data_IF_786569644709
#
_entry.id   IF_786569644709
#
_cell.length_a   1.000
_cell.length_b   1.000
_cell.length_c   1.000
_cell.angle_alpha   90.00
_cell.angle_beta   90.00
_cell.angle_gamma   90.00
#
_symmetry.space_group_name_H-M   'P 1'
#
loop_
_entity.id
_entity.type
_entity.pdbx_description
1 polymer ?
#
# COMPACT_ATOMS: atom_id res chain seq x y z
N UNK A 1 -13.62 -9.84 -16.58
CA UNK A 1 -13.57 -10.07 -18.20
C UNK A 1 -14.36 -9.74 -19.05
N UNK A 2 -15.33 -9.03 -18.52
CA UNK A 2 -16.41 -7.88 -19.26
C UNK A 2 -15.76 -7.47 -20.93
N UNK A 3 -14.94 -7.52 -21.19
CA UNK A 3 -13.61 -6.80 -22.44
C UNK A 3 -14.14 -8.51 -23.20
N UNK A 4 -13.99 -9.47 -22.96
CA UNK A 4 -14.05 -11.19 -23.69
C UNK A 4 -14.89 -10.72 -24.55
N UNK A 5 -14.72 -11.09 -25.32
CA UNK A 5 -15.85 -11.19 -27.00
C UNK A 5 -15.84 -12.21 -27.60
N UNK A 6 -16.77 -13.48 -28.06
CA UNK A 6 -16.88 -14.41 -28.36
C UNK A 6 -18.05 -15.29 -28.63
N UNK A 7 -18.25 -16.26 -28.87
CA UNK A 7 -19.43 -16.90 -29.08
C UNK A 7 -19.83 -18.22 -28.22
N UNK A 8 -20.54 -18.32 -27.60
CA UNK A 8 -20.86 -19.57 -26.71
C UNK A 8 -21.89 -20.40 -27.53
N UNK A 9 -21.40 -21.52 -28.71
CA UNK A 9 -22.84 -22.78 -28.70
C UNK A 9 -22.42 -23.82 -28.07
N UNK A 10 -23.84 -24.30 -26.95
CA UNK A 10 -24.03 -25.20 -26.33
C UNK A 10 -25.39 -26.51 -26.50
N UNK A 11 -25.05 -27.85 -26.84
CA UNK A 11 -26.39 -28.13 -27.02
C UNK A 11 -27.15 -28.31 -25.74
N UNK A 12 -26.68 -28.40 -24.66
CA UNK A 12 -27.01 -28.79 -23.04
C UNK A 12 -28.32 -27.82 -22.51
N UNK A 13 -28.11 -26.69 -23.62
CA UNK A 13 -29.06 -25.50 -23.10
C UNK A 13 -30.55 -26.03 -23.62
N UNK A 14 -31.74 -25.79 -22.54
CA UNK A 14 -32.89 -26.13 -22.88
C UNK A 14 -33.63 -25.18 -23.95
N UNK A 15 -33.69 -25.30 -24.98
CA UNK A 15 -34.57 -24.66 -26.24
C UNK A 15 -35.52 -23.57 -25.75
N UNK A 16 -36.47 -25.00 -24.77
CA UNK A 16 -38.23 -24.43 -24.84
C UNK A 16 -38.58 -23.15 -23.34
N UNK A 17 -37.14 -22.30 -22.69
CA UNK A 17 -37.53 -22.00 -21.67
C UNK A 17 -37.57 -20.51 -22.07
N UNK A 18 -38.03 -19.63 -21.01
CA UNK A 18 -37.83 -17.95 -20.69
C UNK A 18 -36.42 -17.21 -20.63
N UNK A 19 -36.11 -16.22 -21.04
CA UNK A 19 -34.61 -15.88 -20.68
C UNK A 19 -34.43 -15.63 -19.08
N UNK A 20 -35.42 -15.37 -18.65
CA UNK A 20 -35.26 -15.33 -17.29
C UNK A 20 -35.06 -17.08 -16.48
N UNK A 21 -35.46 -17.75 -16.77
CA UNK A 21 -35.30 -19.10 -16.23
C UNK A 21 -34.24 -19.88 -16.93
N UNK A 22 -33.78 -19.25 -17.92
CA UNK A 22 -32.41 -19.31 -18.52
C UNK A 22 -31.22 -18.64 -17.93
N UNK A 23 -31.20 -17.39 -17.25
CA UNK A 23 -30.24 -16.62 -16.82
C UNK A 23 -29.90 -17.10 -15.37
N UNK A 24 -31.08 -17.89 -14.70
CA UNK A 24 -30.82 -18.48 -13.70
C UNK A 24 -30.42 -20.21 -13.10
N UNK A 25 -29.69 -20.75 -14.73
CA UNK A 25 -29.87 -22.13 -14.63
C UNK A 25 -28.93 -22.44 -14.53
N UNK A 26 -28.35 -23.52 -13.45
CA UNK A 26 -26.69 -24.08 -12.97
C UNK A 26 -25.59 -24.80 -14.73
N UNK A 27 -26.64 -24.56 -15.27
CA UNK A 27 -25.58 -24.82 -16.33
C UNK A 27 -24.96 -23.43 -16.58
N UNK A 28 -25.45 -22.58 -17.01
CA UNK A 28 -25.03 -21.03 -17.48
C UNK A 28 -23.61 -20.90 -16.23
N UNK A 29 -23.55 -21.06 -14.79
CA UNK A 29 -22.63 -20.96 -13.62
C UNK A 29 -21.46 -22.04 -14.66
N UNK A 30 -21.97 -23.20 -15.14
CA UNK A 30 -20.54 -24.41 -15.64
C UNK A 30 -19.96 -23.26 -16.58
N UNK A 31 -20.91 -23.43 -17.72
CA UNK A 31 -20.64 -22.58 -18.59
C UNK A 31 -19.58 -21.71 -18.26
N UNK A 32 -19.88 -20.66 -17.44
CA UNK A 32 -19.19 -19.20 -17.11
C UNK A 32 -17.78 -19.58 -16.70
N UNK A 33 -17.78 -20.51 -15.41
CA UNK A 33 -17.03 -21.12 -14.89
C UNK A 33 -15.39 -21.49 -15.38
N UNK A 34 -15.75 -22.62 -17.10
CA UNK A 34 -14.98 -23.33 -17.95
C UNK A 34 -14.90 -21.55 -18.51
N UNK A 35 -15.20 -20.63 -19.03
CA UNK A 35 -14.89 -19.73 -19.77
C UNK A 35 -13.83 -19.01 -19.05
N UNK A 36 -13.81 -18.74 -17.88
CA UNK A 36 -13.31 -18.07 -16.97
C UNK A 36 -11.88 -18.95 -16.91
N UNK A 37 -11.68 -20.13 -16.75
CA UNK A 37 -10.27 -21.15 -16.55
C UNK A 37 -10.00 -20.77 -18.18
N UNK A 38 -10.68 -20.73 -19.59
CA UNK A 38 -10.29 -20.54 -20.74
C UNK A 38 -9.43 -19.35 -20.66
N UNK A 39 -10.03 -18.44 -20.55
CA UNK A 39 -9.58 -17.18 -20.44
C UNK A 39 -8.35 -16.94 -19.63
N UNK A 40 -8.37 -17.32 -18.28
CA UNK A 40 -7.13 -17.67 -17.58
C UNK A 40 -6.05 -18.59 -18.23
N UNK A 41 -6.00 -19.32 -18.68
CA UNK A 41 -4.89 -19.93 -19.42
C UNK A 41 -4.66 -19.35 -21.08
N UNK A 42 -5.54 -18.37 -21.56
CA UNK A 42 -5.44 -17.74 -22.83
C UNK A 42 -4.12 -16.73 -22.22
N UNK A 43 -4.41 -16.30 -21.27
CA UNK A 43 -3.96 -14.89 -20.41
C UNK A 43 -2.39 -15.26 -19.74
N UNK A 44 -2.70 -16.93 -19.64
CA UNK A 44 -0.93 -17.33 -19.11
C UNK A 44 -0.20 -17.47 -20.29
N UNK A 45 -1.01 -17.72 -21.39
CA UNK A 45 0.44 -17.50 -22.79
C UNK A 45 0.72 -16.86 -23.22
N UNK A 46 -0.57 -15.97 -22.84
CA UNK A 46 0.55 -14.14 -23.21
C UNK A 46 1.49 -13.45 -22.63
N UNK A 47 1.18 -14.30 -21.26
CA UNK A 47 2.46 -13.61 -20.43
C UNK A 47 3.92 -14.03 -20.93
N UNK A 48 3.87 -15.16 -21.81
CA UNK A 48 5.19 -15.73 -22.42
C UNK A 48 5.63 -14.91 -23.70
N UNK A 49 4.67 -14.15 -23.96
CA UNK A 49 5.47 -12.84 -24.87
C UNK A 49 5.48 -11.61 -24.20
N UNK A 50 6.57 -11.04 -24.50
CA UNK A 50 6.55 -10.16 -23.37
C UNK A 50 5.83 -8.53 -23.92
N UNK A 51 5.93 -8.75 -25.30
CA UNK A 51 5.45 -7.23 -25.98
C UNK A 51 3.83 -7.55 -26.38
N UNK A 52 3.22 -8.48 -26.14
CA UNK A 52 1.86 -8.61 -26.50
C UNK A 52 1.22 -8.65 -25.21
N UNK A 53 1.91 -9.09 -24.40
CA UNK A 53 1.25 -8.89 -22.73
C UNK A 53 2.17 -7.61 -22.17
N UNK A 54 2.75 -6.75 -22.75
CA UNK A 54 2.70 -5.71 -22.17
C UNK A 54 1.54 -4.89 -23.03
N UNK A 55 1.19 -4.51 -24.30
CA UNK A 55 -0.12 -3.76 -24.51
C UNK A 55 -0.92 -4.69 -24.22
N UNK A 56 -1.69 -6.00 -23.64
CA UNK A 56 -2.54 -7.23 -23.22
C UNK A 56 -2.42 -5.72 -21.73
N UNK A 57 -1.52 -5.45 -20.67
CA UNK A 57 -1.55 -5.29 -19.69
C UNK A 57 -1.74 -3.66 -19.56
N UNK A 58 -1.21 -2.79 -20.20
CA UNK A 58 -1.58 -1.46 -20.61
C UNK A 58 -3.24 -1.35 -20.86
N UNK A 59 -3.79 -2.30 -21.68
CA UNK A 59 -5.45 -1.93 -21.84
C UNK A 59 -6.21 -2.48 -20.89
N UNK A 60 -5.89 -3.65 -19.88
CA UNK A 60 -6.88 -4.31 -19.45
C UNK A 60 -6.35 -4.96 -18.37
N UNK A 61 -4.82 -3.71 -17.65
CA UNK A 61 -4.69 -4.35 -15.86
C UNK A 61 -5.78 -3.47 -15.13
N UNK A 62 -6.66 -3.23 -15.53
CA UNK A 62 -7.57 -2.71 -14.42
C UNK A 62 -8.75 -3.70 -14.20
N UNK A 63 -9.32 -4.22 -15.60
CA UNK A 63 -10.19 -5.45 -14.79
C UNK A 63 -9.26 -6.92 -14.31
N UNK A 64 -7.40 -6.71 -14.62
CA UNK A 64 -7.08 -8.27 -13.90
C UNK A 64 -6.52 -7.39 -12.37
N UNK A 65 -6.78 -5.96 -11.27
CA UNK A 65 -6.71 -5.34 -10.54
C UNK A 65 -8.47 -5.66 -10.13
N UNK A 66 -9.28 -5.75 -10.59
CA UNK A 66 -10.74 -5.92 -10.27
C UNK A 66 -11.14 -7.55 -10.08
N UNK A 67 -10.05 -8.34 -10.87
CA UNK A 67 -10.42 -9.63 -10.81
C UNK A 67 -9.94 -10.52 -9.77
N UNK A 68 -8.96 -9.59 -8.90
CA UNK A 68 -7.83 -9.77 -7.31
C UNK A 68 -9.21 -9.22 -6.28
N UNK A 69 -9.84 -8.36 -6.76
CA UNK A 69 -10.94 -7.59 -5.97
C UNK A 69 -12.36 -8.45 -5.79
N UNK A 70 -12.79 -9.19 -6.40
CA UNK A 70 -14.16 -9.76 -6.77
C UNK A 70 -13.77 -11.42 -6.74
N UNK A 71 -12.77 -11.70 -7.65
CA UNK A 71 -12.70 -13.47 -7.57
C UNK A 71 -12.38 -14.32 -6.72
N UNK A 72 -12.64 -14.38 -5.26
CA UNK A 72 -11.95 -15.14 -4.81
C UNK A 72 -10.89 -16.39 -4.82
N UNK A 73 -11.93 -16.91 -5.90
CA UNK A 73 -11.51 -18.55 -6.00
C UNK A 73 -10.44 -18.35 -7.13
N UNK A 74 -10.21 -17.15 -7.85
CA UNK A 74 -8.71 -16.97 -8.91
C UNK A 74 -7.83 -16.44 -9.19
N UNK A 75 -8.25 -15.71 -7.60
CA UNK A 75 -7.23 -14.54 -6.92
C UNK A 75 -5.65 -14.86 -7.06
N UNK A 76 -5.68 -16.28 -6.55
CA UNK A 76 -4.35 -16.29 -6.67
C UNK A 76 -3.35 -16.68 -8.05
N UNK A 77 -4.30 -16.82 -8.61
CA UNK A 77 -3.48 -17.40 -10.28
C UNK A 77 -3.39 -15.83 -11.03
N UNK A 78 -4.90 -15.10 -10.37
CA UNK A 78 -4.81 -13.64 -10.91
C UNK A 78 -3.74 -12.23 -10.75
N UNK A 79 -2.80 -12.92 -9.55
CA UNK A 79 -1.78 -12.50 -9.02
C UNK A 79 -0.78 -12.95 -10.22
N UNK A 80 -0.39 -13.71 -10.54
CA UNK A 80 0.76 -13.99 -11.56
C UNK A 80 0.67 -12.86 -12.33
N UNK A 81 -0.52 -12.67 -13.04
CA UNK A 81 -0.50 -11.35 -14.03
C UNK A 81 -0.47 -10.08 -13.70
N UNK A 82 -0.63 -9.49 -12.48
CA UNK A 82 -0.27 -8.26 -12.24
C UNK A 82 1.74 -8.02 -12.19
N UNK A 83 1.78 -6.85 -12.65
CA UNK A 83 2.91 -6.06 -13.24
C UNK A 83 2.85 -4.49 -12.28
N UNK A 84 3.71 -4.27 -12.20
CA UNK A 84 4.34 -3.48 -11.29
C UNK A 84 5.58 -2.56 -11.31
N UNK A 85 5.54 -1.10 -11.24
CA UNK A 85 6.90 -0.21 -11.11
C UNK A 85 7.35 -0.76 -9.61
N UNK A 86 9.20 -0.78 -9.93
CA UNK A 86 9.19 -0.87 -8.60
C UNK A 86 10.21 -0.29 -8.40
N UNK A 87 11.35 0.18 -7.26
CA UNK A 87 12.45 0.56 -6.82
C UNK A 87 13.66 0.14 -7.53
N UNK A 88 13.52 -1.33 -8.25
CA UNK A 88 15.02 -1.93 -9.06
C UNK A 88 14.29 -1.83 -10.03
N UNK A 89 13.21 -2.09 -11.11
CA UNK A 89 12.89 -2.12 -12.23
C UNK A 89 13.11 -1.19 -13.36
N UNK A 90 13.59 0.09 -12.70
CA UNK A 90 13.84 1.54 -14.11
C UNK A 90 12.53 1.47 -14.63
N UNK A 91 12.64 1.75 -16.01
CA UNK A 91 11.37 1.79 -16.54
C UNK A 91 10.42 0.62 -16.63
N UNK A 92 10.84 -0.25 -16.60
CA UNK A 92 9.85 -1.41 -17.06
C UNK A 92 9.01 -1.76 -15.57
N UNK A 93 7.89 -2.74 -15.80
CA UNK A 93 7.05 -3.23 -14.41
C UNK A 93 7.70 -4.72 -14.74
N UNK A 94 7.47 -5.00 -13.06
CA UNK A 94 8.01 -6.40 -12.32
C UNK A 94 6.82 -7.42 -12.25
N UNK A 95 6.84 -8.46 -12.46
CA UNK A 95 5.80 -9.95 -11.60
C UNK A 95 6.44 -9.69 -10.69
N UNK A 96 5.30 -9.89 -9.65
CA UNK A 96 5.65 -10.06 -7.91
C UNK A 96 6.48 -11.64 -8.09
N UNK A 97 6.18 -12.01 -9.09
CA UNK A 97 6.95 -13.82 -9.30
C UNK A 97 8.61 -12.97 -9.35
N UNK A 98 8.89 -11.95 -9.91
CA UNK A 98 10.25 -11.72 -9.95
C UNK A 98 10.43 -10.79 -9.23
N UNK A 99 9.36 -10.07 -8.27
CA UNK A 99 9.99 -9.09 -7.16
C UNK A 99 10.80 -10.54 -5.79
N UNK A 100 9.87 -11.42 -6.11
CA UNK A 100 10.20 -12.73 -4.94
C UNK A 100 11.63 -13.37 -5.46
N UNK A 101 11.77 -13.58 -6.57
CA UNK A 101 13.62 -14.04 -7.02
C UNK A 101 14.30 -12.77 -6.95
N UNK A 102 14.06 -11.75 -6.36
CA UNK A 102 15.28 -10.94 -5.61
C UNK A 102 14.71 -10.21 -4.51
N UNK A 103 14.02 -11.37 -3.50
CA UNK A 103 14.27 -11.12 -2.08
C UNK A 103 15.22 -11.27 -1.35
N UNK A 104 15.61 -10.66 -0.41
CA UNK A 104 17.02 -11.00 0.40
C UNK A 104 16.69 -12.33 0.94
N UNK A 105 17.73 -13.01 1.46
CA UNK A 105 17.66 -14.29 2.33
C UNK A 105 16.57 -14.07 3.74
N UNK A 106 16.97 -12.77 4.46
CA UNK A 106 16.79 -12.56 5.29
C UNK A 106 14.96 -11.87 5.29
N UNK A 107 14.56 -11.08 4.07
CA UNK A 107 13.47 -10.82 3.63
C UNK A 107 12.19 -11.72 3.86
N UNK A 108 10.91 -11.44 5.18
CA UNK A 108 9.74 -12.65 4.86
C UNK A 108 8.83 -11.79 3.67
N UNK A 109 8.78 -10.10 3.89
CA UNK A 109 7.48 -9.32 2.74
C UNK A 109 7.75 -9.29 2.03
N UNK A 110 6.81 -8.58 1.27
CA UNK A 110 6.99 -7.87 0.19
C UNK A 110 6.65 -6.47 0.17
N UNK A 111 7.34 -5.57 -0.04
CA UNK A 111 7.08 -4.24 0.74
C UNK A 111 6.11 -3.36 -0.78
N UNK A 112 5.37 -2.49 -0.39
CA UNK A 112 4.69 -1.73 -1.30
C UNK A 112 4.64 -0.34 -0.63
N UNK A 113 4.04 0.45 -1.91
CA UNK A 113 3.64 1.69 -1.39
C UNK A 113 2.66 2.36 -2.25
N UNK A 114 1.66 2.76 -1.71
CA UNK A 114 0.33 3.13 -2.89
C UNK A 114 0.26 4.83 -2.98
N UNK A 115 0.02 5.42 -4.03
CA UNK A 115 0.07 6.74 -4.40
C UNK A 115 -0.78 7.68 -5.11
N UNK A 116 -0.34 8.97 -5.81
CA UNK A 116 -1.32 9.04 -7.22
C UNK A 116 0.02 9.00 -7.88
N UNK A 117 1.06 9.17 -8.25
CA UNK A 117 2.30 8.79 -9.22
C UNK A 117 3.97 8.05 -9.08
N UNK A 118 4.07 7.87 -9.57
CA UNK A 118 5.50 7.06 -9.28
C UNK A 118 6.70 7.58 -9.10
N UNK A 119 6.85 9.67 -9.20
CA UNK A 119 7.51 10.25 -8.51
C UNK A 119 7.14 10.55 -7.20
N UNK A 120 5.72 10.57 -6.60
CA UNK A 120 5.49 10.63 -5.28
C UNK A 120 6.10 9.95 -4.57
N UNK A 121 5.57 8.73 -5.04
CA UNK A 121 5.68 7.12 -4.36
C UNK A 121 7.41 6.90 -4.27
N UNK A 122 7.97 7.04 -5.06
CA UNK A 122 9.44 7.25 -5.27
C UNK A 122 10.42 8.13 -4.48
N UNK A 123 9.82 9.43 -4.34
CA UNK A 123 10.28 10.64 -3.69
C UNK A 123 10.00 10.32 -1.50
N UNK A 124 9.10 9.51 -1.60
CA UNK A 124 8.56 9.48 -0.32
C UNK A 124 9.23 8.98 0.59
N UNK A 125 9.05 9.84 1.93
CA UNK A 125 9.97 9.19 3.38
C UNK A 125 10.05 7.87 3.49
N UNK A 126 8.47 6.78 3.20
CA UNK A 126 8.87 5.54 3.71
C UNK A 126 9.25 4.94 2.77
N UNK A 127 9.89 5.19 2.04
CA UNK A 127 10.86 4.20 1.03
C UNK A 127 12.11 4.60 1.73
N UNK A 128 12.89 5.69 2.12
CA UNK A 128 14.14 5.87 2.12
C UNK A 128 14.78 4.55 2.96
N UNK A 129 14.46 4.60 4.08
CA UNK A 129 15.24 3.43 4.99
C UNK A 129 15.22 2.18 4.49
N UNK A 130 13.96 1.81 3.46
CA UNK A 130 13.89 0.39 2.85
C UNK A 130 14.67 0.27 1.53
N UNK A 131 14.66 1.34 0.79
CA UNK A 131 15.77 1.34 -0.13
C UNK A 131 17.40 1.25 -0.34
N UNK A 132 17.83 2.58 1.36
CA UNK A 132 18.95 2.02 2.29
C UNK A 132 19.60 1.14 2.23
N UNK A 133 18.85 0.02 2.93
CA UNK A 133 18.80 -1.59 3.54
C UNK A 133 18.67 -2.38 2.05
N UNK A 134 18.85 -1.98 0.85
CA UNK A 134 18.71 -2.61 -0.45
C UNK A 134 17.70 -3.49 -0.48
N UNK A 135 16.07 -2.98 0.21
CA UNK A 135 15.23 -4.11 -0.06
C UNK A 135 14.27 -3.11 -1.53
N UNK A 136 13.40 -4.01 -2.14
CA UNK A 136 12.57 -3.49 -3.15
C UNK A 136 11.33 -3.02 -2.71
N UNK A 137 10.95 -2.31 -3.42
CA UNK A 137 9.60 -1.60 -3.21
C UNK A 137 8.61 -1.50 -4.51
N UNK A 138 7.40 -2.12 -3.89
CA UNK A 138 6.63 -1.67 -5.30
C UNK A 138 5.79 -0.59 -5.49
N UNK A 139 5.47 0.18 -6.54
CA UNK A 139 5.07 1.43 -6.69
C UNK A 139 3.05 0.98 -7.21
N UNK A 140 2.44 1.70 -6.35
CA UNK A 140 1.05 1.36 -6.98
C UNK A 140 0.55 2.43 -7.02
N UNK A 141 0.30 2.81 -8.33
CA UNK A 141 -0.25 4.46 -8.67
C UNK A 141 -1.27 4.19 -9.03
N UNK A 142 -2.29 3.55 -9.34
CA UNK A 142 -3.23 3.52 -10.02
C UNK A 142 -4.59 3.57 -8.60
N UNK A 143 -5.47 4.34 -9.00
CA UNK A 143 -6.79 4.35 -7.19
C UNK A 143 -7.13 2.26 -6.81
N UNK A 144 -7.27 1.67 -8.16
CA UNK A 144 -7.98 0.37 -8.15
C UNK A 144 -6.98 -0.46 -7.03
N UNK A 145 -5.22 0.09 -7.27
CA UNK A 145 -4.83 -0.96 -6.48
C UNK A 145 -4.51 -0.75 -5.24
N UNK A 146 -5.69 0.04 -4.52
CA UNK A 146 -5.47 0.10 -2.94
C UNK A 146 -6.82 -0.78 -2.29
N UNK A 147 -7.96 -1.26 -3.70
CA UNK A 147 -8.64 -2.24 -3.43
C UNK A 147 -7.92 -3.61 -3.92
N UNK A 148 -6.96 -3.68 -4.53
CA UNK A 148 -6.62 -4.79 -4.77
C UNK A 148 -5.26 -5.31 -4.13
N UNK A 149 -4.62 -4.66 -3.57
CA UNK A 149 -3.65 -4.92 -1.97
C UNK A 149 -4.58 -5.01 -0.73
N UNK A 150 -5.98 -4.61 -0.45
CA UNK A 150 -6.36 -5.14 0.46
C UNK A 150 -6.88 -6.83 0.34
N UNK A 151 -7.29 -6.52 -1.11
CA UNK A 151 -7.85 -8.95 -1.07
C UNK A 151 -6.15 -9.06 -1.13
N UNK A 152 -5.11 -8.75 -1.56
CA UNK A 152 -3.85 -9.14 -1.76
C UNK A 152 -3.32 -9.77 -1.21
N UNK A 153 -3.47 -10.42 0.59
CA UNK A 153 -2.90 -10.67 1.11
C UNK A 153 -1.74 -11.33 1.28
N UNK A 154 -1.42 -11.88 0.76
CA UNK A 154 -0.06 -12.83 0.65
C UNK A 154 0.50 -13.36 -0.93
N UNK A 155 1.70 -13.25 -1.41
CA UNK A 155 1.77 -13.82 -2.54
C UNK A 155 3.19 -14.96 -2.31
N UNK A 156 3.11 -16.20 -2.74
CA UNK A 156 3.43 -17.58 -2.73
C UNK A 156 4.17 -17.22 -1.67
N UNK A 157 3.68 -17.73 -0.28
CA UNK A 157 3.81 -17.73 0.94
C UNK A 157 4.60 -16.69 1.73
N UNK A 158 4.41 -15.22 0.74
CA UNK A 158 4.78 -13.75 1.36
C UNK A 158 3.90 -12.73 1.58
N UNK A 159 3.76 -12.52 2.78
CA UNK A 159 2.79 -11.68 2.91
C UNK A 159 3.23 -9.85 2.56
N UNK A 160 2.23 -9.33 2.10
CA UNK A 160 2.16 -7.70 1.53
C UNK A 160 2.17 -6.93 2.82
N UNK A 161 2.95 -5.96 2.35
CA UNK A 161 3.29 -4.98 3.63
C UNK A 161 3.12 -3.46 3.20
N UNK A 162 2.61 -2.65 3.41
CA UNK A 162 2.61 -1.11 3.07
C UNK A 162 3.74 -0.71 4.22
N UNK A 163 4.56 0.32 3.49
CA UNK A 163 5.20 1.19 4.18
C UNK A 163 5.23 2.17 4.85
N UNK A 164 3.96 2.64 4.80
CA UNK A 164 3.09 3.83 4.67
C UNK A 164 2.05 3.59 6.06
N UNK A 165 2.35 2.08 6.72
CA UNK A 165 1.16 1.42 7.72
C UNK A 165 2.13 1.60 8.90
N UNK A 166 1.53 1.71 10.28
CA UNK A 166 2.52 1.38 11.52
C UNK A 166 2.96 -0.14 11.39
N UNK A 167 4.22 -0.86 12.25
CA UNK A 167 4.01 -1.72 12.26
C UNK A 167 5.35 -2.52 10.88
N UNK A 168 5.92 -1.72 10.21
CA UNK A 168 7.13 -2.06 9.55
C UNK A 168 8.44 -2.55 9.60
N UNK A 169 8.06 -3.66 9.76
CA UNK A 169 9.34 -4.77 10.15
C UNK A 169 10.47 -4.90 9.06
N UNK A 170 11.28 -4.06 9.24
CA UNK A 170 12.60 -4.48 8.22
C UNK A 170 13.50 -5.05 9.08
N UNK A 171 14.32 -6.17 8.56
CA UNK A 171 15.38 -6.76 9.08
C UNK A 171 16.08 -5.99 9.72
N UNK A 172 16.60 -6.08 10.99
CA UNK A 172 18.09 -5.58 11.08
C UNK A 172 18.91 -6.20 11.99
N UNK A 173 20.14 -6.71 12.22
CA UNK A 173 21.06 -6.52 13.20
C UNK A 173 20.70 -6.69 14.60
N UNK A 174 21.51 -6.97 15.48
CA UNK A 174 21.20 -6.63 16.96
C UNK A 174 22.00 -5.62 17.38
N UNK A 175 22.80 -5.02 16.74
CA UNK A 175 23.34 -3.57 16.75
C UNK A 175 22.56 -2.92 16.79
N UNK A 176 21.49 -2.56 15.51
CA UNK A 176 20.57 -1.81 14.82
C UNK A 176 19.55 -1.86 16.12
N UNK A 177 18.97 -3.19 16.72
CA UNK A 177 17.96 -3.11 17.50
C UNK A 177 18.89 -2.50 18.82
N UNK A 178 19.82 -2.79 19.38
CA UNK A 178 20.14 -2.04 20.44
C UNK A 178 20.05 -0.54 20.42
N UNK A 179 20.62 -0.03 19.06
CA UNK A 179 20.65 1.66 19.46
C UNK A 179 19.59 1.79 19.04
N UNK A 180 18.39 1.52 18.58
CA UNK A 180 17.00 1.42 18.74
C UNK A 180 16.35 1.52 19.87
N UNK A 181 16.89 0.89 20.92
CA UNK A 181 16.13 0.67 21.83
C UNK A 181 16.65 2.07 22.58
N UNK A 182 18.29 2.43 22.21
CA UNK A 182 18.92 3.71 23.10
C UNK A 182 17.61 4.77 22.50
N UNK A 183 17.82 4.47 21.03
CA UNK A 183 17.21 6.03 20.26
C UNK A 183 15.35 6.26 21.36
N UNK A 184 15.17 5.02 21.53
CA UNK A 184 13.92 5.49 22.21
C UNK A 184 13.80 5.91 23.44
N UNK A 185 14.35 5.19 24.24
CA UNK A 185 14.96 5.97 25.66
C UNK A 185 15.39 7.25 25.69
N UNK A 186 16.27 7.87 24.85
CA UNK A 186 16.63 8.88 24.80
C UNK A 186 15.64 10.00 24.28
N UNK A 187 14.78 9.73 23.27
CA UNK A 187 13.59 10.52 22.63
C UNK A 187 12.02 10.03 23.42
N UNK A 188 12.15 9.51 24.45
CA UNK A 188 10.74 9.17 25.32
C UNK A 188 9.89 10.46 25.78
N UNK A 189 11.13 10.99 26.41
CA UNK A 189 10.46 12.48 26.84
C UNK A 189 10.19 13.60 25.61
N UNK A 190 10.76 13.65 24.76
CA UNK A 190 10.49 14.51 23.88
C UNK A 190 8.90 13.58 22.54
N UNK A 191 8.93 12.74 22.57
CA UNK A 191 7.62 12.02 22.12
C UNK A 191 6.54 12.47 23.08
N UNK A 192 6.81 12.45 24.01
CA UNK A 192 5.43 12.78 25.26
C UNK A 192 5.05 14.29 24.89
N UNK A 193 6.15 15.56 24.84
CA UNK A 193 6.16 16.80 24.74
C UNK A 193 5.11 17.08 23.35
N UNK A 194 5.96 16.59 22.56
CA UNK A 194 5.29 16.19 21.14
C UNK A 194 3.57 16.06 21.16
N UNK A 195 3.03 14.88 21.92
CA UNK A 195 2.26 13.97 21.54
C UNK A 195 1.53 15.12 22.94
N UNK A 196 1.57 15.96 23.83
CA UNK A 196 1.07 16.89 24.50
C UNK A 196 0.62 18.22 23.50
N UNK A 197 1.76 18.69 22.65
CA UNK A 197 0.86 19.39 22.17
C UNK A 197 0.45 19.40 20.96
N UNK A 198 0.37 18.07 20.49
CA UNK A 198 -0.36 17.64 19.35
C UNK A 198 -2.02 16.85 19.76
N UNK A 199 -1.82 17.14 20.75
CA UNK A 199 -2.63 16.63 21.69
C UNK A 199 -3.71 15.42 20.31
N UNK A 200 -4.76 15.68 20.48
CA UNK A 200 -5.78 14.93 19.25
C UNK A 200 -5.64 15.00 18.08
N UNK A 201 -4.66 15.71 17.59
CA UNK A 201 -4.23 15.73 16.00
C UNK A 201 -3.92 14.21 15.62
N UNK A 202 -2.91 13.47 16.42
CA UNK A 202 -2.27 12.15 16.60
C UNK A 202 -2.49 11.16 17.80
N UNK A 203 -2.74 10.41 17.65
CA UNK A 203 -3.33 9.09 18.39
C UNK A 203 -1.37 9.01 19.06
N UNK A 204 -0.65 8.95 18.72
CA UNK A 204 1.06 8.60 18.98
C UNK A 204 2.34 9.47 18.46
N UNK A 205 2.85 9.11 19.20
CA UNK A 205 4.66 9.85 18.83
C UNK A 205 5.25 9.01 18.94
N UNK A 206 6.36 8.52 18.43
CA UNK A 206 7.40 7.45 18.11
C UNK A 206 8.62 7.58 17.63
N UNK A 207 9.79 7.31 18.46
CA UNK A 207 11.03 7.17 17.43
C UNK A 207 10.47 6.05 16.07
N UNK A 208 10.95 6.72 15.01
CA UNK A 208 11.09 5.56 13.87
C UNK A 208 12.29 5.24 13.25
N UNK A 209 12.17 3.88 12.77
CA UNK A 209 13.16 3.90 12.33
C UNK A 209 13.45 3.30 10.69
N UNK A 210 12.13 3.54 10.14
CA UNK A 210 12.11 3.70 8.39
C UNK A 210 12.71 5.14 7.97
N UNK A 211 13.01 6.36 8.54
CA UNK A 211 12.79 7.56 7.94
C UNK A 211 14.71 7.51 8.03
N UNK A 212 15.61 8.10 6.87
CA UNK A 212 16.86 8.50 6.49
C UNK A 212 16.80 10.04 6.93
N UNK A 213 16.11 10.71 5.79
CA UNK A 213 16.76 12.01 5.47
C UNK A 213 15.19 13.03 5.90
N UNK A 214 14.46 12.53 6.30
CA UNK A 214 12.96 13.22 6.75
C UNK A 214 13.19 12.99 8.35
N UNK A 215 12.62 14.53 9.04
CA UNK A 215 13.03 14.56 9.87
C UNK A 215 11.82 14.10 10.72
N UNK A 216 10.84 13.44 10.39
CA UNK A 216 9.64 13.14 11.31
C UNK A 216 8.44 12.43 9.51
N UNK A 217 7.45 11.55 9.86
CA UNK A 217 6.58 11.51 8.76
C UNK A 217 5.31 11.21 9.66
N UNK A 218 3.73 10.98 9.22
CA UNK A 218 2.89 10.34 9.69
C UNK A 218 2.56 9.09 8.90
N UNK A 219 2.30 7.91 9.70
CA UNK A 219 1.72 6.75 9.41
C UNK A 219 0.55 6.72 9.88
N UNK A 220 -0.26 5.93 9.27
CA UNK A 220 -1.70 5.30 9.88
C UNK A 220 -1.43 4.00 10.36
N UNK A 221 -2.48 3.77 11.26
CA UNK A 221 -2.56 2.40 12.17
C UNK A 221 -2.69 1.10 11.19
N UNK A 222 -1.89 0.24 11.21
CA UNK A 222 -2.14 -0.59 10.77
C UNK A 222 -3.54 -1.11 9.57
N UNK A 223 -4.89 -0.87 10.80
CA UNK A 223 -6.66 -1.26 10.21
C UNK A 223 -6.69 0.22 10.22
N UNK A 224 -7.40 -0.07 8.71
CA UNK A 224 -7.96 1.29 8.25
C UNK A 224 -7.28 1.38 7.13
N UNK A 225 -8.77 3.01 6.72
CA UNK A 225 -7.58 3.62 5.21
C UNK A 225 -5.98 3.90 5.71
N UNK A 226 -5.70 3.79 4.58
CA UNK A 226 -3.99 4.61 4.28
C UNK A 226 -4.70 5.80 3.80
N UNK A 227 -3.26 6.94 4.10
CA UNK A 227 -3.53 8.55 3.54
C UNK A 227 -4.00 8.46 1.59
N UNK A 228 -3.72 7.73 1.11
CA UNK A 228 -4.07 7.46 -0.39
C UNK A 228 -5.12 6.88 -0.71
N UNK A 229 -6.00 5.79 0.43
CA UNK A 229 -7.56 5.29 0.36
C UNK A 229 -8.27 6.56 1.20
N UNK A 230 -7.89 7.11 2.11
CA UNK A 230 -8.75 8.15 2.48
C UNK A 230 -8.74 9.42 1.36
N UNK A 231 -7.92 9.81 0.45
CA UNK A 231 -7.69 10.85 -0.52
C UNK A 231 -9.10 9.74 -1.58
N UNK A 232 -9.40 9.20 -1.93
CA UNK A 232 -9.42 7.94 -3.21
C UNK A 232 -11.09 8.26 -2.79
N UNK A 233 -11.31 7.91 -1.33
CA UNK A 233 -12.54 7.67 -0.60
C UNK A 233 -13.02 9.16 -0.74
N UNK A 234 -12.65 10.27 0.10
CA UNK A 234 -13.12 11.51 0.08
C UNK A 234 -13.33 12.19 -1.44
N UNK A 235 -12.74 11.46 -2.56
CA UNK A 235 -12.82 11.96 -3.82
C UNK A 235 -14.26 11.35 -4.26
N UNK A 236 -14.78 10.45 -4.45
CA UNK A 236 -16.17 9.56 -4.49
C UNK A 236 -17.17 9.77 -4.29
N UNK A 237 -17.87 10.40 -5.44
CA UNK A 237 -19.58 11.73 -5.14
C UNK A 237 -20.43 10.94 -4.50
N UNK A 238 -20.23 9.59 -4.69
CA UNK A 238 -21.72 8.75 -4.25
C UNK A 238 -21.39 7.84 -3.02
N UNK A 239 -20.71 8.31 -1.88
CA UNK A 239 -20.22 7.51 -0.89
C UNK A 239 -20.85 8.47 0.43
N UNK A 240 -21.35 7.44 1.24
CA UNK A 240 -22.07 7.26 2.62
C UNK A 240 -21.13 8.28 3.30
N UNK A 241 -21.61 9.44 4.11
CA UNK A 241 -20.60 10.11 4.64
C UNK A 241 -20.52 9.13 6.43
N UNK A 242 -21.54 8.53 6.40
CA UNK A 242 -21.49 7.63 7.41
C UNK A 242 -20.18 7.15 8.22
N UNK A 243 -19.66 6.42 6.83
CA UNK A 243 -18.68 5.59 6.32
C UNK A 243 -16.94 6.14 6.85
N UNK A 244 -16.82 7.00 7.02
CA UNK A 244 -15.78 8.00 7.70
C UNK A 244 -15.60 7.75 9.36
N UNK A 245 -16.60 7.71 9.80
CA UNK A 245 -16.64 7.36 11.39
C UNK A 245 -15.08 6.38 12.04
N UNK A 246 -15.78 5.04 11.26
CA UNK A 246 -15.01 3.90 11.22
C UNK A 246 -13.73 3.56 10.62
N UNK A 247 -13.63 3.90 9.38
CA UNK A 247 -12.83 3.70 8.94
C UNK A 247 -11.53 4.94 8.91
N UNK A 248 -11.69 5.95 9.43
CA UNK A 248 -10.18 6.98 9.15
C UNK A 248 -9.69 6.55 10.43
N UNK A 249 -7.94 6.18 9.74
CA UNK A 249 -6.81 5.31 10.60
C UNK A 249 -6.94 6.26 11.10
N UNK A 250 -6.53 5.94 12.77
CA UNK A 250 -5.73 7.22 13.32
C UNK A 250 -4.65 6.93 13.11
N UNK A 251 -3.74 8.54 13.17
CA UNK A 251 -2.44 8.91 12.68
C UNK A 251 -0.94 8.78 13.94
N UNK A 252 -0.29 8.53 13.24
CA UNK A 252 1.12 8.47 14.69
C UNK A 252 2.34 9.56 13.44
N UNK A 253 2.49 10.17 14.39
CA UNK A 253 4.09 10.77 14.28
C UNK A 253 4.88 9.69 14.64
N UNK A 254 6.02 9.33 13.44
CA UNK A 254 6.68 9.03 13.45
C UNK A 254 8.19 9.98 13.71
N UNK A 255 9.22 10.25 14.54
CA UNK A 255 10.09 11.40 14.18
C UNK A 255 11.25 10.47 14.48
N UNK A 256 12.39 10.57 13.22
CA UNK A 256 13.90 10.29 13.15
C UNK A 256 14.63 10.68 13.90
N UNK A 257 15.33 10.25 14.83
CA UNK A 257 16.29 10.59 15.61
C UNK A 257 17.59 10.70 15.61
N UNK A 258 17.91 10.27 14.03
CA UNK A 258 19.38 10.87 13.13
C UNK A 258 19.00 12.47 13.03
N UNK A 259 18.20 12.96 12.99
CA UNK A 259 17.97 13.69 11.90
C UNK A 259 18.22 15.15 12.90
N UNK A 260 18.99 16.39 12.79
CA UNK A 260 19.36 17.52 13.79
C UNK A 260 18.62 17.98 14.18
N UNK A 261 17.19 18.49 13.40
CA UNK A 261 16.09 19.14 13.82
C UNK A 261 15.03 18.64 15.12
N UNK A 262 15.62 17.42 15.09
CA UNK A 262 14.65 16.44 15.92
C UNK A 262 15.51 16.41 17.59
N UNK A 263 17.00 16.46 17.52
CA UNK A 263 18.12 16.23 18.56
C UNK A 263 17.61 17.89 18.82
N UNK A 264 17.37 18.89 18.31
CA UNK A 264 17.60 19.83 18.47
C UNK A 264 16.59 20.35 19.02
N UNK A 265 15.58 19.85 18.78
CA UNK A 265 13.94 20.00 19.89
C UNK A 265 14.05 18.80 20.82
N UNK A 266 14.55 18.34 20.49
CA UNK A 266 14.77 16.96 22.20
C UNK A 266 15.86 17.98 23.46
N UNK A 267 16.59 18.75 22.82
CA UNK A 267 17.56 19.78 23.74
C UNK A 267 16.61 21.02 24.63
N UNK A 268 15.82 21.50 23.43
CA UNK A 268 15.54 22.54 23.66
C UNK A 268 13.90 22.49 24.60
N UNK A 269 13.38 20.78 24.48
CA UNK A 269 11.78 20.42 25.18
C UNK A 269 12.63 19.74 26.47
N UNK A 270 14.22 19.67 26.53
CA UNK A 270 14.62 19.55 28.12
C UNK A 270 15.05 20.75 28.97
N UNK A 271 15.38 22.17 28.22
CA UNK A 271 15.65 23.13 28.71
C UNK A 271 14.16 23.94 29.02
N UNK A 272 13.32 23.80 28.45
CA UNK A 272 12.03 24.26 28.83
C UNK A 272 11.14 23.37 27.87
N UNK A 273 10.02 22.79 28.53
CA UNK A 273 8.87 22.21 27.95
C UNK A 273 7.78 23.10 27.54
N UNK A 274 7.89 24.53 27.85
CA UNK A 274 6.92 25.50 27.50
C UNK A 274 7.34 26.22 26.61
N UNK A 275 8.42 26.33 26.27
CA UNK A 275 9.24 27.29 25.14
C UNK A 275 7.66 27.40 23.94
N UNK A 276 7.46 28.14 23.72
CA UNK A 276 6.84 29.09 22.62
C UNK A 276 7.27 28.70 20.63
N UNK A 277 8.59 28.20 20.75
CA UNK A 277 9.08 28.17 20.02
C UNK A 277 9.33 26.55 19.63
N UNK A 278 9.28 25.54 20.56
CA UNK A 278 9.50 24.51 20.60
C UNK A 278 7.62 24.09 19.79
N UNK A 279 6.47 24.53 20.71
CA UNK A 279 5.16 24.54 20.18
C UNK A 279 5.09 24.75 18.87
N UNK A 280 5.24 25.87 18.58
CA UNK A 280 5.49 26.28 17.12
C UNK A 280 6.06 25.33 15.88
N UNK A 281 7.26 24.70 16.20
CA UNK A 281 8.09 24.31 15.67
C UNK A 281 8.11 22.61 15.30
N UNK A 282 7.16 22.29 16.46
CA UNK A 282 6.48 21.01 16.28
C UNK A 282 4.97 21.00 15.63
N UNK A 283 4.42 21.82 15.65
CA UNK A 283 2.81 22.05 14.38
C UNK A 283 3.28 22.52 13.12
N UNK A 284 4.73 23.29 13.03
CA UNK A 284 4.58 23.13 11.61
C UNK A 284 5.33 22.15 11.09
N UNK A 285 6.37 21.10 11.67
CA UNK A 285 6.77 19.99 11.72
C UNK A 285 5.42 18.97 11.11
N UNK A 286 4.05 19.21 12.01
CA UNK A 286 3.58 18.11 11.91
C UNK A 286 2.74 18.00 10.47
N UNK A 287 2.17 19.53 10.26
CA UNK A 287 1.46 20.10 9.01
C UNK A 287 2.54 19.42 8.17
N UNK A 288 3.41 19.76 8.02
CA UNK A 288 4.94 19.79 6.98
C UNK A 288 4.64 17.91 6.50
N UNK A 289 4.78 16.97 7.85
CA UNK A 289 4.68 16.31 7.60
C UNK A 289 3.44 15.29 7.17
N UNK A 290 2.35 15.73 7.49
CA UNK A 290 0.98 15.53 6.67
C UNK A 290 0.64 15.52 5.38
N UNK A 291 0.67 16.88 4.92
CA UNK A 291 1.16 17.00 3.53
C UNK A 291 2.02 16.10 2.97
N UNK A 292 2.89 15.87 3.44
CA UNK A 292 4.15 15.06 2.59
C UNK A 292 3.63 13.55 2.86
N UNK A 293 3.36 13.40 3.80
CA UNK A 293 2.40 12.03 3.93
C UNK A 293 1.50 11.07 3.21
N UNK A 294 0.98 12.66 2.22
CA UNK A 294 0.19 12.40 1.41
C UNK A 294 -1.60 12.66 2.31
N UNK A 295 -1.45 13.38 3.24
CA UNK A 295 -2.51 13.58 3.45
C UNK A 295 -3.40 15.43 3.36
N UNK A 296 -4.22 15.46 3.85
CA UNK A 296 -4.97 16.77 3.42
C UNK A 296 -4.99 17.08 4.75
N UNK A 297 -4.37 18.55 4.44
CA UNK A 297 -4.33 19.26 5.50
C UNK A 297 -6.20 20.05 6.06
N UNK A 298 -5.66 20.64 7.23
CA UNK A 298 -7.04 20.74 7.59
C UNK A 298 -7.67 22.28 7.63
#
# INVERSE_FOLDING_TARGET
LNFVKGVVDSEDLPLNISRETLQQSKILKVIRKNLVKKCMELIGELVEDKEQYQKFYEQFSKNMKLGIHEDSQHRKKIADFLRYHSSTSGDEMTSLKDYVTRMKDNQKDIYYITGESRDQVSNSAFVERVRKRGFEVLYMVEPIDEYCVQQLKEYDGKTLVSVTKEGLELPEDDDEKKRFEEAKAKFENLCKVIKDILDKKVEKVVVSNRLVSSPCCIVTSQYGWSANMERIMKAQAFRDSSTMGYMAAKKHLEINPEHSIVETLRQKAEADKNDKSVKDLVMLLYETSLLASGFSLE
#
